data_IF_840210241768
#
_entry.id   IF_840210241768
#
_cell.length_a   1.000
_cell.length_b   1.000
_cell.length_c   1.000
_cell.angle_alpha   90.00
_cell.angle_beta   90.00
_cell.angle_gamma   90.00
#
_symmetry.space_group_name_H-M   'P 1'
#
loop_
_entity.id
_entity.type
_entity.pdbx_description
1 polymer ?
#
# COMPACT_ATOMS: atom_id res chain seq x y z
N UNK A 1 25.56 -18.27 0.60
CA UNK A 1 23.65 -17.64 1.00
C UNK A 1 23.82 -16.61 1.54
N UNK A 2 22.78 -15.36 0.66
CA UNK A 2 22.67 -14.44 1.34
C UNK A 2 21.97 -14.68 2.85
N UNK A 3 22.37 -15.21 4.09
CA UNK A 3 21.90 -15.40 4.91
C UNK A 3 20.67 -13.78 5.27
N UNK A 4 19.99 -13.19 6.24
CA UNK A 4 19.86 -12.24 6.49
C UNK A 4 21.00 -11.74 7.58
N UNK A 5 21.91 -11.13 6.55
CA UNK A 5 23.42 -11.04 7.41
C UNK A 5 23.98 -9.27 7.79
N UNK A 6 22.74 -9.07 7.55
CA UNK A 6 23.03 -7.08 6.88
C UNK A 6 21.66 -6.24 7.43
N UNK A 7 20.54 -6.62 8.13
CA UNK A 7 19.15 -5.92 8.37
C UNK A 7 19.72 -5.58 9.61
N UNK A 8 18.97 -3.83 9.61
CA UNK A 8 18.97 -3.72 10.81
C UNK A 8 18.65 -3.59 12.38
N UNK A 9 17.51 -4.94 12.42
CA UNK A 9 17.31 -5.66 13.40
C UNK A 9 17.72 -7.04 13.80
N UNK A 10 18.32 -7.83 14.92
CA UNK A 10 18.53 -9.49 14.66
C UNK A 10 17.26 -10.11 14.38
N UNK A 11 17.98 -11.62 13.75
CA UNK A 11 17.34 -12.69 13.34
C UNK A 11 15.97 -12.93 14.72
N UNK A 12 15.04 -13.15 14.94
CA UNK A 12 13.86 -13.88 15.73
C UNK A 12 14.19 -14.73 15.92
N UNK A 13 13.71 -15.97 16.80
CA UNK A 13 13.83 -16.69 17.31
C UNK A 13 13.35 -17.86 16.12
N UNK A 14 12.28 -18.16 15.29
CA UNK A 14 12.01 -18.46 14.51
C UNK A 14 13.03 -18.44 13.04
N UNK A 15 13.28 -17.06 12.87
CA UNK A 15 14.81 -17.25 11.89
C UNK A 15 15.49 -18.11 12.47
N UNK A 16 16.17 -17.41 13.83
CA UNK A 16 17.45 -18.35 14.14
C UNK A 16 16.57 -20.21 13.83
N UNK A 17 15.78 -20.73 14.65
CA UNK A 17 15.14 -21.50 14.36
C UNK A 17 15.49 -22.71 12.82
N UNK A 18 14.85 -21.45 11.84
CA UNK A 18 15.32 -21.61 10.25
C UNK A 18 16.44 -22.11 9.70
N UNK A 19 17.45 -20.71 10.43
CA UNK A 19 18.91 -20.78 9.90
C UNK A 19 19.40 -22.19 10.67
N UNK A 20 19.21 -22.59 11.60
CA UNK A 20 19.71 -24.04 12.72
C UNK A 20 19.35 -25.36 11.97
N UNK A 21 18.24 -24.92 11.32
CA UNK A 21 17.61 -25.87 10.19
C UNK A 21 17.79 -26.24 9.12
N UNK A 22 18.37 -25.36 8.57
CA UNK A 22 19.18 -25.44 7.05
C UNK A 22 20.23 -26.64 7.18
N UNK A 23 21.03 -26.57 7.82
CA UNK A 23 22.31 -27.65 8.01
C UNK A 23 21.57 -28.91 7.98
N UNK A 24 20.55 -29.24 8.62
CA UNK A 24 19.80 -30.72 8.57
C UNK A 24 18.91 -30.48 7.19
N UNK A 25 18.62 -29.77 6.83
CA UNK A 25 17.92 -29.71 5.56
C UNK A 25 18.95 -30.35 4.05
N UNK A 26 20.10 -29.59 4.35
CA UNK A 26 21.16 -29.83 3.79
C UNK A 26 21.43 -30.93 3.48
N UNK A 27 21.81 -31.93 4.84
CA UNK A 27 22.19 -33.33 5.16
C UNK A 27 20.93 -34.25 4.19
N UNK A 28 19.96 -33.88 4.31
CA UNK A 28 18.77 -34.44 3.66
C UNK A 28 19.23 -34.56 2.77
N UNK A 29 19.16 -33.23 2.18
CA UNK A 29 19.40 -33.38 0.23
C UNK A 29 20.49 -34.42 -0.32
N UNK A 30 21.53 -34.41 0.91
CA UNK A 30 22.79 -34.71 0.47
C UNK A 30 22.43 -36.58 0.39
N UNK A 31 21.37 -37.00 1.43
CA UNK A 31 21.14 -38.33 1.25
C UNK A 31 19.87 -38.45 -0.02
N UNK A 32 19.17 -37.34 -0.28
CA UNK A 32 17.92 -38.08 -0.80
C UNK A 32 17.65 -37.02 -2.16
N UNK A 33 19.17 -36.79 -3.27
CA UNK A 33 19.06 -35.96 -4.77
C UNK A 33 18.09 -35.67 -4.74
N UNK A 34 17.58 -34.69 -5.79
CA UNK A 34 16.59 -34.56 -6.69
C UNK A 34 17.08 -34.56 -8.06
N UNK A 35 16.20 -35.12 -8.96
CA UNK A 35 16.03 -35.21 -10.02
C UNK A 35 16.07 -34.44 -11.03
N UNK A 36 16.61 -32.83 -10.51
CA UNK A 36 16.98 -31.41 -11.33
C UNK A 36 18.15 -31.26 -11.04
N UNK A 37 18.23 -29.93 -11.76
CA UNK A 37 19.31 -28.77 -11.36
C UNK A 37 19.17 -28.25 -10.11
N UNK A 38 18.01 -28.26 -9.47
CA UNK A 38 17.78 -27.41 -8.18
C UNK A 38 18.39 -27.73 -6.47
N UNK A 39 19.50 -27.23 -6.62
CA UNK A 39 20.11 -26.57 -5.04
C UNK A 39 19.76 -25.70 -4.12
N UNK A 40 20.44 -25.85 -3.05
CA UNK A 40 20.21 -25.00 -2.07
C UNK A 40 20.68 -23.68 -2.34
N UNK A 41 21.99 -23.59 -3.09
CA UNK A 41 22.21 -22.17 -3.58
C UNK A 41 21.34 -21.68 -5.00
N UNK A 42 20.71 -22.43 -6.07
CA UNK A 42 19.87 -21.91 -6.65
C UNK A 42 18.09 -21.93 -6.90
N UNK A 43 18.19 -22.70 -5.93
CA UNK A 43 16.48 -22.88 -5.41
C UNK A 43 15.88 -21.20 -4.98
N UNK A 44 14.79 -20.90 -6.30
CA UNK A 44 13.74 -19.74 -6.32
C UNK A 44 13.58 -19.59 -4.76
N UNK A 45 14.45 -19.10 -4.01
CA UNK A 45 14.21 -18.12 -2.64
C UNK A 45 12.68 -17.32 -2.95
N UNK A 46 11.28 -17.37 -1.96
CA UNK A 46 10.41 -16.92 -1.92
C UNK A 46 11.02 -15.41 -1.29
N UNK A 47 11.84 -14.61 -2.26
CA UNK A 47 12.05 -13.17 -1.73
C UNK A 47 11.62 -12.54 -0.99
N UNK A 48 11.69 -11.96 0.27
CA UNK A 48 11.43 -10.68 0.51
C UNK A 48 10.75 -10.00 -0.55
N UNK A 49 9.56 -9.22 -0.58
CA UNK A 49 9.20 -8.67 -1.39
C UNK A 49 10.31 -7.42 -2.09
N UNK A 50 10.65 -7.41 -3.47
CA UNK A 50 11.69 -6.36 -3.80
C UNK A 50 10.76 -4.92 -3.90
N UNK A 51 11.25 -4.03 -3.38
CA UNK A 51 11.14 -2.32 -3.75
C UNK A 51 11.78 -1.98 -4.82
N UNK A 52 11.14 -1.30 -5.79
CA UNK A 52 12.52 -1.03 -6.74
C UNK A 52 12.61 0.30 -6.74
N UNK A 53 11.39 1.24 -6.47
CA UNK A 53 11.13 2.82 -6.78
C UNK A 53 11.09 3.08 -5.48
N UNK A 54 11.87 4.76 -5.89
CA UNK A 54 11.91 5.57 -4.44
C UNK A 54 13.28 4.90 -3.73
N UNK A 55 13.65 5.43 -2.51
CA UNK A 55 12.79 6.10 -1.86
C UNK A 55 12.82 7.95 -2.20
N UNK A 56 11.22 8.43 -2.38
CA UNK A 56 11.14 10.14 -2.76
C UNK A 56 11.56 10.92 -1.82
N UNK A 57 11.52 10.24 -0.63
CA UNK A 57 12.08 11.00 0.68
C UNK A 57 12.71 10.03 1.92
N UNK A 58 13.46 10.68 2.79
CA UNK A 58 13.94 9.68 3.97
C UNK A 58 12.96 9.07 4.91
N UNK A 59 12.42 8.43 4.59
CA UNK A 59 11.28 7.72 5.51
C UNK A 59 11.93 6.65 6.65
N UNK A 60 12.85 6.15 6.10
CA UNK A 60 13.73 5.43 7.43
C UNK A 60 15.24 5.92 7.08
N UNK A 61 15.79 5.38 8.04
CA UNK A 61 17.50 6.09 8.49
C UNK A 61 18.78 5.56 7.48
N UNK A 62 18.23 4.53 7.08
CA UNK A 62 19.57 3.93 6.14
C UNK A 62 19.01 3.24 4.68
N UNK A 63 18.31 3.89 4.26
CA UNK A 63 17.81 3.51 3.36
C UNK A 63 18.81 4.56 1.92
N UNK A 64 19.35 4.03 0.67
CA UNK A 64 20.12 4.57 -0.07
C UNK A 64 19.24 5.40 -0.52
N UNK A 65 19.57 6.61 -1.27
CA UNK A 65 18.88 7.37 -1.90
C UNK A 65 18.40 6.79 -3.28
N UNK A 66 17.70 7.31 -3.89
CA UNK A 66 17.35 7.18 -5.31
C UNK A 66 18.42 7.72 -6.05
N UNK A 67 19.13 6.65 -6.74
CA UNK A 67 20.17 6.87 -7.92
C UNK A 67 19.76 7.72 -8.79
N UNK A 68 18.87 8.17 -8.76
CA UNK A 68 18.37 9.76 -9.91
C UNK A 68 17.74 11.05 -9.11
N UNK A 69 18.31 11.71 -10.20
CA UNK A 69 17.69 13.18 -9.06
C UNK A 69 16.37 13.73 -9.28
N UNK A 70 15.56 12.54 -10.56
CA UNK A 70 14.36 12.55 -10.50
C UNK A 70 13.55 11.69 -9.60
N UNK A 71 14.20 10.99 -8.71
CA UNK A 71 13.63 9.84 -7.77
C UNK A 71 12.85 8.44 -9.04
N UNK A 72 12.81 8.37 -9.72
CA UNK A 72 12.62 7.48 -11.10
C UNK A 72 13.62 6.61 -11.26
N UNK A 73 14.66 6.12 -10.39
CA UNK A 73 15.69 5.44 -10.94
C UNK A 73 15.65 3.82 -10.16
N UNK A 74 15.83 3.28 -10.70
CA UNK A 74 16.03 1.82 -10.24
C UNK A 74 16.82 1.90 -9.22
N UNK A 75 16.14 1.00 -8.08
CA UNK A 75 16.89 0.88 -6.80
C UNK A 75 16.20 -0.02 -5.87
N UNK A 76 16.78 -0.85 -6.24
CA UNK A 76 16.34 -2.43 -5.66
C UNK A 76 16.38 -2.97 -3.89
N UNK A 77 15.56 -2.71 -3.28
CA UNK A 77 15.82 -3.55 -1.75
C UNK A 77 14.97 -3.54 -1.32
N UNK A 78 14.67 -4.81 -0.21
CA UNK A 78 13.54 -5.01 0.50
C UNK A 78 12.87 -4.18 0.95
N UNK A 79 11.59 -4.90 0.71
CA UNK A 79 10.12 -4.45 1.13
C UNK A 79 10.61 -4.23 3.23
N UNK A 80 10.11 -3.27 3.71
CA UNK A 80 10.45 -2.76 5.21
C UNK A 80 9.26 -2.42 5.65
N UNK A 81 9.14 -2.83 6.92
CA UNK A 81 7.38 -2.25 7.88
C UNK A 81 7.88 -2.36 8.96
N UNK A 82 7.13 -1.03 9.77
CA UNK A 82 7.52 -0.75 11.07
C UNK A 82 5.90 -0.63 11.97
N UNK A 83 5.54 -1.30 12.16
CA UNK A 83 3.86 -1.06 12.19
C UNK A 83 4.06 -0.44 13.64
N UNK A 84 3.28 0.66 13.95
CA UNK A 84 2.60 1.96 14.61
C UNK A 84 2.00 1.82 15.06
N UNK A 85 1.89 1.58 16.45
CA UNK A 85 0.39 1.84 17.32
C UNK A 85 -0.34 3.82 17.29
N UNK A 86 0.35 3.95 17.12
CA UNK A 86 0.35 5.78 16.95
C UNK A 86 -0.65 5.82 15.93
N UNK A 87 -0.31 5.97 14.64
CA UNK A 87 -1.14 6.23 13.61
C UNK A 87 -2.07 5.11 13.34
N UNK A 88 -1.78 3.72 13.44
CA UNK A 88 -3.32 2.51 14.28
C UNK A 88 -4.24 3.49 15.27
N UNK A 89 -4.28 4.26 16.03
CA UNK A 89 -4.76 5.04 16.94
C UNK A 89 -5.91 5.80 15.98
N UNK A 90 -5.75 6.41 15.10
CA UNK A 90 -7.03 7.48 14.00
C UNK A 90 -7.73 6.05 13.24
N UNK A 91 -6.92 4.89 12.89
CA UNK A 91 -7.93 3.66 11.70
C UNK A 91 -9.29 3.19 12.83
N UNK A 92 -9.51 3.61 13.76
CA UNK A 92 -10.47 2.57 14.55
C UNK A 92 -12.07 3.12 14.08
N UNK A 93 -13.04 2.15 14.66
CA UNK A 93 -14.08 2.11 14.13
C UNK A 93 -14.87 3.72 14.27
N UNK A 94 -14.74 4.14 15.29
CA UNK A 94 -15.17 5.53 15.49
C UNK A 94 -15.13 6.39 14.85
N UNK A 95 -13.38 6.63 13.97
CA UNK A 95 -13.10 7.63 13.18
C UNK A 95 -13.59 7.30 11.70
N UNK A 96 -13.80 6.15 11.39
CA UNK A 96 -14.46 6.39 9.83
C UNK A 96 -15.68 6.02 10.13
N UNK A 97 -16.39 6.21 11.37
CA UNK A 97 -17.45 6.14 11.50
C UNK A 97 -18.22 7.73 11.11
N UNK A 98 -17.73 8.79 12.18
CA UNK A 98 -17.11 10.27 12.08
C UNK A 98 -17.01 10.86 11.18
N UNK A 99 -16.23 10.12 10.48
CA UNK A 99 -15.75 10.43 8.79
C UNK A 99 -17.12 10.31 8.03
N UNK A 100 -18.15 9.34 7.86
CA UNK A 100 -19.21 9.14 7.18
C UNK A 100 -20.28 10.02 7.35
N UNK A 101 -20.54 10.17 8.74
CA UNK A 101 -21.79 10.45 9.57
C UNK A 101 -21.49 12.15 9.61
N UNK A 102 -20.25 13.04 9.78
CA UNK A 102 -20.20 14.05 10.14
C UNK A 102 -19.86 14.93 9.01
N UNK A 103 -19.61 14.16 7.86
CA UNK A 103 -19.05 15.17 6.82
C UNK A 103 -19.99 15.19 5.34
N UNK A 104 -20.40 16.40 5.54
CA UNK A 104 -21.73 16.56 4.52
C UNK A 104 -21.58 16.72 3.27
N UNK A 105 -20.49 17.23 2.58
CA UNK A 105 -19.96 17.36 1.20
C UNK A 105 -18.32 16.77 0.88
N UNK A 106 -18.61 16.90 -0.35
CA UNK A 106 -17.22 15.83 -0.52
C UNK A 106 -16.35 16.85 -0.57
N UNK A 107 -15.93 17.76 -0.38
CA UNK A 107 -14.49 18.22 0.00
C UNK A 107 -14.12 18.21 1.39
N UNK A 108 -14.95 18.44 2.35
CA UNK A 108 -14.71 18.07 3.92
C UNK A 108 -14.48 16.53 4.06
N UNK A 109 -15.56 15.82 3.27
CA UNK A 109 -14.93 14.79 3.41
C UNK A 109 -13.97 13.90 2.81
N UNK A 110 -13.57 14.35 1.90
CA UNK A 110 -12.00 14.05 1.29
C UNK A 110 -10.95 14.72 2.08
N UNK A 111 -10.98 16.30 2.78
CA UNK A 111 -10.05 16.67 3.39
C UNK A 111 -9.63 15.60 4.85
N UNK A 112 -10.29 15.49 5.21
CA UNK A 112 -10.80 14.25 6.51
C UNK A 112 -10.55 13.37 6.58
N UNK A 113 -10.80 12.46 5.55
CA UNK A 113 -10.51 11.23 5.06
C UNK A 113 -8.76 11.22 4.45
N UNK A 114 -7.98 12.34 3.86
CA UNK A 114 -6.55 12.42 3.56
C UNK A 114 -5.86 12.33 5.37
N UNK A 115 -6.46 13.68 5.91
CA UNK A 115 -5.43 14.30 6.85
C UNK A 115 -5.36 15.56 6.35
N UNK A 116 -4.99 15.97 7.61
CA UNK A 116 -4.25 17.50 7.65
C UNK A 116 -2.68 17.73 8.45
N UNK A 117 -1.39 17.25 8.00
CA UNK A 117 -0.19 17.40 8.27
C UNK A 117 -0.40 18.21 9.67
N UNK A 118 -0.39 19.57 8.76
CA UNK A 118 -0.77 21.04 9.56
C UNK A 118 -1.41 21.18 10.98
N UNK A 119 -2.28 20.57 10.92
CA UNK A 119 -3.41 20.55 12.15
C UNK A 119 -3.32 19.09 13.43
N UNK A 120 -1.95 18.43 13.04
CA UNK A 120 -1.80 17.48 13.49
C UNK A 120 -3.10 16.32 12.91
N UNK A 121 -4.16 16.41 12.41
CA UNK A 121 -4.63 15.59 11.98
C UNK A 121 -4.36 14.27 11.17
N UNK A 122 -4.69 13.21 11.10
CA UNK A 122 -3.98 12.06 10.44
C UNK A 122 -5.10 11.53 9.46
N UNK A 123 -6.62 11.61 9.70
CA UNK A 123 -7.17 11.16 8.53
C UNK A 123 -7.26 9.82 8.93
N UNK A 124 -7.89 8.69 8.21
CA UNK A 124 -7.74 7.32 7.76
C UNK A 124 -7.07 6.96 6.86
N UNK A 125 -6.61 7.98 5.87
CA UNK A 125 -5.55 7.39 4.89
C UNK A 125 -4.79 7.33 5.24
N UNK A 126 -3.57 8.76 5.88
CA UNK A 126 -2.32 9.19 6.17
C UNK A 126 -2.42 8.09 7.26
N UNK A 127 -3.37 7.87 8.35
CA UNK A 127 -3.00 7.08 9.51
C UNK A 127 -2.78 5.68 9.30
N UNK A 128 -3.71 5.40 8.16
CA UNK A 128 -3.27 3.67 7.39
C UNK A 128 -2.13 3.50 6.91
N UNK A 129 -1.27 4.67 5.81
CA UNK A 129 -0.36 3.76 5.31
C UNK A 129 0.81 4.46 6.60
N UNK A 130 0.69 4.72 7.64
CA UNK A 130 1.89 4.96 8.07
C UNK A 130 1.69 3.78 9.53
N UNK A 131 0.42 3.39 9.79
CA UNK A 131 0.11 2.06 10.79
C UNK A 131 1.37 0.84 9.50
N UNK A 132 1.51 0.74 8.43
CA UNK A 132 2.28 -0.12 7.82
C UNK A 132 4.17 0.60 8.29
N UNK A 133 3.78 1.57 7.64
CA UNK A 133 5.40 2.53 7.64
C UNK A 133 6.59 1.69 7.21
N UNK A 134 7.13 2.07 7.80
CA UNK A 134 8.73 1.80 6.33
C UNK A 134 8.92 2.14 4.68
N UNK A 135 9.31 1.66 4.42
CA UNK A 135 9.92 1.30 3.16
C UNK A 135 9.14 0.67 2.32
N UNK A 136 8.29 0.59 1.27
CA UNK A 136 7.69 2.23 0.73
C UNK A 136 6.59 2.25 1.53
N UNK A 137 5.93 1.81 2.01
CA UNK A 137 4.57 1.62 3.44
C UNK A 137 4.44 3.67 3.73
N UNK A 138 5.49 4.14 4.34
CA UNK A 138 5.72 5.64 4.78
C UNK A 138 5.88 6.45 3.69
N UNK A 139 6.29 6.02 2.15
CA UNK A 139 7.11 7.06 1.43
C UNK A 139 5.49 6.94 0.56
N UNK A 140 4.82 8.26 0.58
CA UNK A 140 4.05 8.70 -0.06
C UNK A 140 3.69 8.28 -1.33
N UNK A 141 5.15 8.31 -2.07
CA UNK A 141 4.46 8.46 -4.10
C UNK A 141 5.11 7.17 -4.43
N UNK A 142 5.50 6.38 -3.45
CA UNK A 142 6.17 4.65 -3.76
C UNK A 142 5.34 4.13 -3.08
N UNK A 143 4.26 4.06 -1.88
CA UNK A 143 3.20 3.00 -1.15
C UNK A 143 2.54 1.72 -2.05
N UNK A 144 1.98 2.51 -3.18
CA UNK A 144 1.81 1.00 -3.84
C UNK A 144 2.91 -0.15 -4.30
N UNK A 145 3.94 -0.12 -3.90
CA UNK A 145 5.27 -0.90 -4.33
C UNK A 145 5.19 -2.00 -2.65
N UNK A 146 4.11 -1.33 -1.40
CA UNK A 146 3.50 -2.64 -0.69
C UNK A 146 2.35 -2.95 -0.98
N UNK A 147 2.39 -4.36 -0.97
CA UNK A 147 1.14 -4.50 -1.57
C UNK A 147 -0.22 -4.55 -0.62
N UNK A 148 -0.41 -3.96 0.97
CA UNK A 148 -1.44 -3.57 1.71
C UNK A 148 -1.87 -2.45 1.50
N UNK A 149 -1.07 -2.11 0.49
CA UNK A 149 -1.88 -0.78 -0.07
C UNK A 149 -2.73 -1.22 -0.72
N UNK A 150 -2.98 -1.94 -1.37
CA UNK A 150 -4.27 -2.37 -2.15
C UNK A 150 -5.68 -2.74 -1.17
N UNK A 151 -5.12 -3.26 -0.25
CA UNK A 151 -6.61 -3.64 0.92
C UNK A 151 -6.83 -2.30 1.54
N UNK A 152 -5.83 -1.52 1.94
CA UNK A 152 -5.97 0.01 2.31
C UNK A 152 -6.70 0.91 1.50
N UNK A 153 -6.29 0.69 0.47
CA UNK A 153 -7.23 1.63 -0.63
C UNK A 153 -8.86 1.29 -1.18
N UNK A 154 -8.52 -0.56 -0.77
CA UNK A 154 -9.96 -0.89 -0.92
C UNK A 154 -10.69 -0.32 0.55
N UNK A 155 -10.58 -0.42 1.32
CA UNK A 155 -11.26 0.12 2.55
C UNK A 155 -11.42 1.57 2.13
N UNK A 156 -10.30 2.32 2.21
CA UNK A 156 -10.50 3.89 1.47
C UNK A 156 -11.86 3.75 0.41
N UNK A 157 -11.86 3.06 -0.68
CA UNK A 157 -13.00 3.04 -1.79
C UNK A 157 -14.56 2.55 -0.78
N UNK A 158 -14.29 1.56 -0.15
CA UNK A 158 -15.62 0.91 0.97
C UNK A 158 -16.03 2.22 2.02
N UNK A 159 -14.81 3.11 2.35
CA UNK A 159 -15.84 4.01 2.98
C UNK A 159 -15.89 5.34 2.08
N UNK A 160 -15.85 5.54 1.25
CA UNK A 160 -16.06 6.56 0.12
C UNK A 160 -17.84 6.25 -0.32
N UNK A 161 -17.83 4.64 -0.75
CA UNK A 161 -19.06 4.23 -1.10
C UNK A 161 -20.39 4.05 -0.03
N UNK A 162 -19.69 3.81 1.17
CA UNK A 162 -20.66 3.93 2.14
C UNK A 162 -21.26 5.38 2.26
N UNK A 163 -20.04 6.64 2.61
CA UNK A 163 -20.77 8.10 2.33
C UNK A 163 -21.42 8.44 1.59
N UNK A 164 -21.51 7.78 0.30
CA UNK A 164 -22.23 7.96 -1.07
C UNK A 164 -23.86 7.42 -1.02
N UNK A 165 -23.65 6.21 -0.03
CA UNK A 165 -25.02 5.62 -0.12
C UNK A 165 -25.87 6.34 0.94
N UNK A 166 -24.94 7.16 1.69
CA UNK A 166 -25.64 7.68 3.07
C UNK A 166 -27.33 9.07 2.43
N UNK A 167 -26.74 9.51 1.37
CA UNK A 167 -27.30 10.36 0.52
C UNK A 167 -27.56 10.36 -1.11
N UNK A 168 -27.68 8.71 -1.73
CA UNK A 168 -26.76 8.80 -3.03
C UNK A 168 -27.48 10.08 -4.01
N UNK A 169 -28.59 10.31 -4.15
CA UNK A 169 -28.92 11.40 -4.80
C UNK A 169 -28.46 12.65 -5.09
N UNK A 170 -27.56 13.34 -3.87
CA UNK A 170 -26.58 14.23 -3.83
C UNK A 170 -25.31 13.85 -3.74
N UNK A 171 -24.64 12.65 -3.53
CA UNK A 171 -23.21 12.12 -3.29
C UNK A 171 -22.70 11.17 -4.36
N UNK A 172 -23.45 11.14 -5.00
CA UNK A 172 -23.22 10.02 -6.43
C UNK A 172 -22.49 10.82 -7.12
N UNK A 173 -22.57 11.98 -7.79
CA UNK A 173 -22.04 12.57 -8.63
C UNK A 173 -21.25 14.06 -8.21
N UNK A 174 -20.37 13.74 -7.02
CA UNK A 174 -19.60 15.11 -6.58
C UNK A 174 -18.60 14.91 -6.53
N UNK A 175 -17.58 15.50 -6.67
CA UNK A 175 -15.95 15.05 -6.90
C UNK A 175 -15.62 16.31 -6.59
N UNK A 176 -14.43 16.44 -5.42
CA UNK A 176 -13.53 17.03 -4.83
C UNK A 176 -13.13 17.93 -6.03
N UNK A 177 -12.95 19.96 -5.72
CA UNK A 177 -12.70 20.69 -6.74
C UNK A 177 -13.62 20.93 -8.14
N UNK A 178 -14.76 20.30 -8.04
CA UNK A 178 -15.45 19.96 -9.27
C UNK A 178 -14.74 19.85 -11.12
N UNK A 179 -13.99 19.10 -10.87
CA UNK A 179 -13.42 19.22 -12.40
C UNK A 179 -13.96 19.66 -13.40
N UNK A 180 -13.43 19.74 -14.50
CA UNK A 180 -14.44 19.70 -15.53
C UNK A 180 -15.02 18.61 -16.26
N UNK A 181 -16.60 18.45 -17.05
CA UNK A 181 -16.84 17.20 -17.37
C UNK A 181 -16.01 16.32 -18.58
N UNK A 182 -14.79 17.11 -18.75
CA UNK A 182 -14.13 16.56 -20.14
C UNK A 182 -12.65 16.19 -19.67
N UNK A 183 -12.73 15.90 -17.68
CA UNK A 183 -11.59 15.66 -17.27
C UNK A 183 -11.15 13.96 -17.15
N UNK A 184 -10.19 13.61 -17.02
CA UNK A 184 -9.75 12.62 -17.20
C UNK A 184 -8.68 11.61 -16.32
N UNK A 185 -8.50 10.40 -16.39
CA UNK A 185 -7.49 9.86 -15.48
C UNK A 185 -6.61 9.21 -16.65
N UNK A 186 -5.14 9.24 -16.32
CA UNK A 186 -4.47 8.57 -16.85
C UNK A 186 -3.42 7.72 -16.29
N UNK A 187 -3.56 6.46 -15.81
CA UNK A 187 -2.44 5.70 -15.48
C UNK A 187 -1.52 5.45 -16.42
N UNK A 188 -1.08 5.43 -17.38
CA UNK A 188 -0.14 5.62 -18.74
C UNK A 188 -0.07 4.23 -18.81
N UNK A 189 0.84 3.37 -18.63
CA UNK A 189 1.03 2.13 -18.83
C UNK A 189 -0.09 1.25 -18.33
N UNK A 190 -0.24 1.52 -16.35
CA UNK A 190 -1.05 0.56 -15.80
C UNK A 190 -2.48 0.09 -15.95
N UNK A 191 -3.04 1.43 -16.50
CA UNK A 191 -4.49 1.10 -16.83
C UNK A 191 -4.85 2.09 -17.75
N UNK A 192 -5.69 1.70 -19.07
CA UNK A 192 -6.11 2.55 -20.13
C UNK A 192 -6.74 3.90 -19.59
N UNK A 193 -6.85 5.02 -19.97
CA UNK A 193 -6.63 6.38 -19.92
C UNK A 193 -9.22 6.56 -19.69
N UNK A 194 -9.66 6.76 -18.70
CA UNK A 194 -10.68 6.63 -18.13
C UNK A 194 -11.51 8.29 -18.15
N UNK A 195 -12.23 8.76 -18.21
CA UNK A 195 -13.35 10.09 -17.67
C UNK A 195 -13.25 9.63 -16.09
N UNK A 196 -13.05 10.98 -15.54
CA UNK A 196 -13.24 10.80 -14.13
C UNK A 196 -14.41 10.82 -13.50
N UNK A 197 -15.18 11.50 -14.16
CA UNK A 197 -16.51 11.50 -13.67
C UNK A 197 -17.55 10.24 -13.94
N UNK A 198 -16.73 9.24 -15.50
CA UNK A 198 -17.19 7.84 -15.23
C UNK A 198 -16.87 6.93 -14.22
N UNK A 199 -15.94 7.05 -13.63
CA UNK A 199 -15.39 6.32 -12.02
C UNK A 199 -16.35 6.49 -10.86
N UNK A 200 -17.21 7.42 -10.92
CA UNK A 200 -18.00 7.73 -9.96
C UNK A 200 -19.01 6.08 -8.98
N UNK A 201 -19.46 5.51 -10.07
CA UNK A 201 -20.31 4.50 -10.15
C UNK A 201 -19.92 3.32 -9.93
N UNK A 202 -19.75 2.58 -8.69
CA UNK A 202 -19.32 1.01 -8.64
C UNK A 202 -20.14 -0.20 -9.67
N UNK A 203 -21.30 0.30 -10.19
CA UNK A 203 -22.04 -0.26 -10.90
C UNK A 203 -22.39 0.13 -12.34
N UNK A 204 -21.37 -0.35 -13.06
CA UNK A 204 -21.75 0.26 -14.54
C UNK A 204 -20.73 1.22 -14.40
N UNK A 205 -19.85 2.03 -13.81
CA UNK A 205 -18.94 3.05 -14.86
C UNK A 205 -17.53 2.35 -14.71
N UNK A 206 -16.63 3.41 -15.65
CA UNK A 206 -15.80 3.28 -16.54
C UNK A 206 -16.12 2.20 -17.55
N UNK A 207 -16.91 3.07 -18.12
CA UNK A 207 -17.76 2.09 -19.43
C UNK A 207 -17.76 0.86 -19.42
N UNK A 208 -18.62 0.17 -18.00
CA UNK A 208 -19.04 -1.11 -17.58
C UNK A 208 -18.13 -1.48 -16.66
N UNK A 209 -17.07 -1.75 -16.86
CA UNK A 209 -15.67 -2.00 -16.01
C UNK A 209 -16.38 -2.08 -14.35
N UNK A 210 -16.82 -1.22 -14.05
CA UNK A 210 -16.84 -1.42 -12.79
C UNK A 210 -18.48 -2.05 -12.65
N UNK A 211 -18.10 -3.46 -11.60
CA UNK A 211 -19.42 -4.05 -11.16
C UNK A 211 -19.22 -4.74 -10.09
N UNK A 212 -19.14 -4.25 -9.02
CA UNK A 212 -19.06 -4.64 -7.44
C UNK A 212 -19.28 -3.92 -6.45
N UNK A 213 -19.94 -4.58 -5.52
CA UNK A 213 -20.32 -3.86 -4.14
C UNK A 213 -19.27 -4.28 -3.04
N UNK A 214 -19.20 -3.83 -1.57
CA UNK A 214 -18.29 -4.19 -0.43
C UNK A 214 -19.68 -5.15 0.34
N UNK A 215 -19.08 -6.01 1.25
CA UNK A 215 -20.41 -6.94 1.66
C UNK A 215 -18.81 -6.75 3.33
#
# INVERSE_FOLDING_TARGET
MHRRTDGPYPLDDTDKLEEASLAKFEAYLAKHPNNSNCTLENAARRYDMVVSLGPFGKIVNDLPPNPRADNFGSNPRCLRRDVNKYSAAVTFDNYTYSLITENNNIEDFQANMLGNASRNDWGVHMGGHYTIGGDPGGDFYSSPGDPVFYFHHGMIDRIWWIWKMQDPENRMNVLSGNPSKGDTVDLKWTAPKSKTWDMMNPIGGNNGDFCYIYV
#
